data_IF_676346169324
#
_entry.id   IF_676346169324
#
_cell.length_a   1.000
_cell.length_b   1.000
_cell.length_c   1.000
_cell.angle_alpha   90.00
_cell.angle_beta   90.00
_cell.angle_gamma   90.00
#
_symmetry.space_group_name_H-M   'P 1'
#
loop_
_entity.id
_entity.type
_entity.pdbx_description
1 polymer ?
#
# COMPACT_ATOMS: atom_id res chain seq x y z
N UNK A 1 24.53 5.50 -4.37
CA UNK A 1 23.14 5.98 -3.17
C UNK A 1 22.51 4.93 -3.27
N UNK A 2 21.74 3.91 -2.09
CA UNK A 2 20.93 2.65 -2.32
C UNK A 2 20.19 3.44 -3.32
N UNK A 3 18.88 2.84 -4.02
CA UNK A 3 17.71 2.91 -4.87
C UNK A 3 16.85 2.54 -4.22
N UNK A 4 16.62 3.48 -3.30
CA UNK A 4 15.02 3.19 -2.12
C UNK A 4 13.96 2.98 -3.00
N UNK A 5 12.73 2.35 -2.63
CA UNK A 5 11.57 2.18 -3.27
C UNK A 5 10.85 3.68 -2.72
N UNK A 6 10.01 4.37 -3.70
CA UNK A 6 8.99 5.38 -3.50
C UNK A 6 7.85 4.98 -3.78
N UNK A 7 7.46 3.54 -3.72
CA UNK A 7 6.32 2.92 -3.89
C UNK A 7 6.29 1.61 -3.77
N UNK A 8 5.63 1.30 -2.69
CA UNK A 8 5.17 -0.75 -1.95
C UNK A 8 4.01 -1.08 -2.18
N UNK A 9 3.27 -1.71 -2.50
CA UNK A 9 2.31 -2.40 -2.55
C UNK A 9 2.12 -3.81 -2.32
N UNK A 10 1.58 -4.06 -1.56
CA UNK A 10 1.03 -4.95 -0.94
C UNK A 10 -0.32 -5.87 -0.65
N UNK A 11 -0.58 -6.66 -1.65
CA UNK A 11 -2.25 -7.10 -1.60
C UNK A 11 -2.21 -8.62 -1.26
N UNK A 12 -3.34 -8.78 -0.48
CA UNK A 12 -3.76 -10.39 0.55
C UNK A 12 -5.06 -10.67 0.27
N UNK A 13 -5.57 -11.57 -0.46
CA UNK A 13 -7.00 -12.10 -0.42
C UNK A 13 -6.93 -13.66 -0.37
N UNK A 14 -7.61 -13.86 1.13
CA UNK A 14 -7.97 -14.69 1.28
C UNK A 14 -9.43 -15.63 1.00
N UNK A 15 -10.09 -16.38 0.39
CA UNK A 15 -11.37 -16.74 0.60
C UNK A 15 -12.21 -17.04 1.38
N UNK A 16 -13.45 -16.68 1.78
CA UNK A 16 -14.69 -17.30 2.51
C UNK A 16 -14.07 -16.90 4.29
N UNK A 17 -12.59 -16.77 4.69
CA UNK A 17 -12.57 -16.05 6.33
C UNK A 17 -11.60 -15.38 6.60
N UNK A 18 -10.29 -15.40 5.28
CA UNK A 18 -9.64 -14.81 5.40
C UNK A 18 -9.15 -13.18 5.40
N UNK A 19 -8.38 -12.50 6.13
CA UNK A 19 -8.04 -11.45 5.86
C UNK A 19 -8.00 -10.97 4.17
N UNK A 20 -8.31 -9.58 4.24
CA UNK A 20 -8.28 -9.20 2.78
C UNK A 20 -8.09 -7.75 3.16
N UNK A 21 -6.74 -7.42 2.88
CA UNK A 21 -6.14 -6.35 2.90
C UNK A 21 -5.27 -5.73 1.60
N UNK A 22 -4.95 -4.59 1.16
CA UNK A 22 -4.19 -4.26 0.71
C UNK A 22 -3.38 -3.07 1.64
N UNK A 23 -1.84 -3.20 1.46
CA UNK A 23 -0.95 -2.27 2.55
C UNK A 23 -0.39 -1.61 1.45
N UNK A 24 -0.09 -0.50 1.00
CA UNK A 24 0.71 0.70 0.76
C UNK A 24 1.23 0.82 1.61
N UNK A 25 3.01 1.63 1.33
CA UNK A 25 3.85 2.66 1.14
C UNK A 25 4.25 3.86 0.36
N UNK A 26 4.03 5.02 0.21
CA UNK A 26 4.55 5.86 -0.70
C UNK A 26 5.10 6.84 -0.32
N UNK A 27 5.87 7.76 -1.21
CA UNK A 27 7.35 8.58 -0.99
C UNK A 27 6.78 9.71 -2.06
N UNK A 28 6.24 10.81 -1.37
CA UNK A 28 6.63 12.21 -2.75
C UNK A 28 6.92 13.09 -2.01
N UNK A 29 6.57 14.11 -2.58
CA UNK A 29 7.49 15.65 -1.72
C UNK A 29 7.14 16.21 -0.87
N UNK A 30 6.21 16.01 0.03
CA UNK A 30 5.91 16.21 1.39
C UNK A 30 6.16 15.05 2.72
N UNK A 31 6.60 14.49 2.22
CA UNK A 31 6.97 12.64 2.92
C UNK A 31 6.67 11.38 2.43
N UNK A 32 6.71 10.46 3.43
CA UNK A 32 6.58 9.04 3.50
C UNK A 32 5.26 9.02 4.46
N UNK A 33 4.02 8.22 3.21
CA UNK A 33 2.76 7.77 4.40
C UNK A 33 2.56 6.46 3.67
N UNK A 34 1.82 5.50 4.62
CA UNK A 34 1.28 4.32 4.98
C UNK A 34 -0.22 4.44 4.64
N UNK A 35 -0.74 3.65 3.82
CA UNK A 35 -1.93 3.62 3.42
C UNK A 35 -2.53 1.77 3.86
N UNK A 36 -3.80 1.55 4.46
CA UNK A 36 -4.11 0.42 4.37
C UNK A 36 -5.53 0.61 3.92
N UNK A 37 -5.76 -0.65 3.36
CA UNK A 37 -7.37 -0.76 2.57
C UNK A 37 -7.31 -1.89 3.25
N UNK A 38 -8.67 -2.01 3.97
CA UNK A 38 -8.77 -3.70 4.84
C UNK A 38 -10.31 -4.01 4.33
N UNK A 39 -10.96 -4.99 3.95
CA UNK A 39 -12.51 -5.22 3.66
C UNK A 39 -13.31 -6.33 4.32
N UNK A 40 -12.57 -6.69 5.16
CA UNK A 40 -13.33 -7.82 5.92
C UNK A 40 -13.45 -7.54 7.22
N UNK A 41 -12.65 -6.79 8.08
CA UNK A 41 -12.86 -6.73 9.76
C UNK A 41 -12.72 -5.26 9.92
N UNK A 42 -13.37 -4.92 11.14
CA UNK A 42 -13.75 -4.01 11.90
C UNK A 42 -12.40 -2.54 11.26
N UNK A 43 -11.53 -2.69 11.18
CA UNK A 43 -10.35 -1.88 10.86
C UNK A 43 -10.63 -1.25 9.24
N UNK A 44 -10.59 0.28 9.72
CA UNK A 44 -11.40 1.25 8.57
C UNK A 44 -9.85 1.53 7.74
N UNK A 45 -10.42 1.57 6.51
CA UNK A 45 -9.32 2.42 5.96
C UNK A 45 -8.31 3.36 6.65
N UNK A 46 -7.48 3.76 6.06
CA UNK A 46 -6.40 4.67 6.94
C UNK A 46 -5.37 5.18 6.20
N UNK A 47 -4.80 6.09 6.79
CA UNK A 47 -3.59 6.75 6.52
C UNK A 47 -2.21 7.11 7.30
N UNK A 48 -1.38 7.05 7.61
CA UNK A 48 -0.16 7.46 8.61
C UNK A 48 0.55 7.92 7.74
N UNK A 49 1.05 9.05 8.38
CA UNK A 49 2.76 9.62 8.27
C UNK A 49 3.78 8.78 8.75
N UNK A 50 5.03 8.84 7.87
CA UNK A 50 5.90 7.50 8.20
C UNK A 50 7.27 8.35 8.42
N UNK A 51 7.94 8.17 9.61
CA UNK A 51 9.01 8.32 10.06
C UNK A 51 10.98 7.71 9.32
N UNK A 52 11.41 8.28 9.36
CA UNK A 52 13.00 7.71 8.69
C UNK A 52 12.92 6.16 9.29
N UNK A 53 12.52 5.46 10.54
CA UNK A 53 13.03 4.42 11.35
C UNK A 53 12.16 3.45 10.52
N UNK A 54 10.83 3.69 10.46
CA UNK A 54 9.91 2.70 10.05
C UNK A 54 10.32 2.73 8.48
N UNK A 55 10.39 3.39 7.84
CA UNK A 55 10.79 3.80 6.30
C UNK A 55 12.37 2.65 6.15
N UNK A 56 13.22 3.53 7.10
CA UNK A 56 13.91 1.85 6.65
C UNK A 56 13.83 0.44 7.17
N UNK A 57 13.22 0.25 8.24
CA UNK A 57 12.34 -1.08 8.34
C UNK A 57 11.71 -1.91 7.06
N UNK A 58 10.52 -1.09 6.09
CA UNK A 58 10.15 -1.52 5.34
C UNK A 58 11.37 -1.88 4.04
N UNK A 59 12.05 -0.94 3.90
CA UNK A 59 13.37 -1.35 3.11
C UNK A 59 13.93 -2.74 3.58
N UNK A 60 14.71 -2.75 4.17
CA UNK A 60 15.11 -3.84 5.07
C UNK A 60 14.52 -5.32 4.96
N UNK A 61 13.36 -4.96 4.97
CA UNK A 61 11.91 -5.54 4.52
C UNK A 61 12.21 -6.74 3.12
N UNK A 62 12.27 -5.34 2.38
CA UNK A 62 12.71 -5.58 0.94
C UNK A 62 13.88 -6.83 0.70
N UNK A 63 15.05 -6.20 1.28
CA UNK A 63 16.48 -6.67 1.35
C UNK A 63 16.55 -7.74 2.18
N UNK A 64 15.72 -7.81 3.70
CA UNK A 64 15.95 -9.29 3.85
C UNK A 64 15.26 -10.62 3.26
N UNK A 65 14.04 -10.01 2.63
CA UNK A 65 13.31 -11.56 2.02
C UNK A 65 13.72 -11.33 0.16
N UNK A 66 14.65 -10.60 0.23
CA UNK A 66 15.32 -10.64 -1.27
C UNK A 66 14.08 -10.52 -2.72
N UNK A 67 13.70 -9.49 -2.56
CA UNK A 67 12.30 -8.91 -3.36
C UNK A 67 12.95 -8.84 -4.89
N UNK A 68 13.71 -8.50 -5.04
CA UNK A 68 13.87 -8.10 -6.51
C UNK A 68 13.96 -9.95 -7.20
N UNK A 69 14.16 -11.07 -6.61
CA UNK A 69 14.32 -12.20 -6.86
C UNK A 69 12.87 -13.26 -7.02
N UNK A 70 11.57 -12.08 -6.93
CA UNK A 70 10.29 -11.96 -7.01
C UNK A 70 9.70 -11.54 -8.72
N UNK A 71 10.48 -11.04 -9.19
CA UNK A 71 10.61 -9.93 -10.32
C UNK A 71 10.03 -11.06 -11.28
N UNK A 72 8.99 -10.71 -11.98
CA UNK A 72 8.23 -11.10 -13.18
C UNK A 72 7.48 -12.63 -12.64
N UNK A 73 7.04 -12.93 -11.11
CA UNK A 73 6.43 -13.87 -10.90
C UNK A 73 5.83 -13.94 -11.37
N UNK A 74 4.71 -15.11 -11.82
CA UNK A 74 3.12 -14.93 -12.10
C UNK A 74 2.65 -16.12 -12.10
N UNK A 75 1.89 -16.94 -11.55
CA UNK A 75 1.76 -18.85 -11.29
C UNK A 75 0.58 -18.33 -10.63
N UNK A 76 -0.46 -19.74 -10.72
CA UNK A 76 -1.35 -19.76 -10.46
C UNK A 76 -1.39 -21.60 -10.68
N UNK A 77 -1.32 -21.91 -9.18
CA UNK A 77 -2.04 -23.33 -8.79
C UNK A 77 -3.70 -23.38 -8.51
N UNK A 78 -4.00 -23.99 -9.58
CA UNK A 78 -5.32 -24.73 -9.75
C UNK A 78 -5.72 -25.83 -9.46
N UNK A 79 -4.89 -26.12 -8.71
CA UNK A 79 -5.41 -27.74 -7.73
C UNK A 79 -6.08 -27.55 -6.42
N UNK A 80 -6.08 -25.95 -6.15
CA UNK A 80 -5.96 -25.50 -4.82
C UNK A 80 -7.79 -24.78 -4.90
N UNK A 81 -8.77 -25.76 -4.49
CA UNK A 81 -9.86 -25.16 -4.53
C UNK A 81 -10.64 -23.80 -3.62
N UNK A 82 -9.56 -23.98 -2.42
CA UNK A 82 -9.79 -22.79 -1.33
C UNK A 82 -8.57 -22.45 -1.22
N UNK A 83 -7.74 -20.92 -1.60
CA UNK A 83 -7.06 -20.38 -1.25
C UNK A 83 -6.23 -18.96 -0.99
N UNK A 84 -5.26 -18.56 -1.47
CA UNK A 84 -5.12 -17.08 -1.63
C UNK A 84 -4.87 -16.53 -3.38
N UNK A 85 -5.27 -15.37 -2.86
CA UNK A 85 -4.09 -14.71 -3.93
C UNK A 85 -3.48 -13.49 -2.90
N UNK A 86 -1.93 -12.86 -3.59
CA UNK A 86 -1.04 -12.13 -3.44
C UNK A 86 -0.39 -11.26 -4.47
N UNK A 87 -0.20 -10.13 -4.40
CA UNK A 87 0.62 -9.51 -5.46
C UNK A 87 1.69 -8.48 -4.39
N UNK A 88 2.65 -8.02 -5.14
CA UNK A 88 3.23 -7.26 -4.41
C UNK A 88 3.65 -6.35 -6.15
N UNK A 89 3.74 -5.11 -5.51
CA UNK A 89 4.62 -3.90 -6.46
C UNK A 89 5.49 -3.13 -5.89
N UNK A 90 6.49 -3.22 -6.06
CA UNK A 90 7.69 -2.11 -5.77
C UNK A 90 8.15 -1.34 -7.05
N UNK A 91 7.98 0.32 -6.89
CA UNK A 91 8.83 0.86 -7.59
C UNK A 91 9.80 1.99 -7.34
N UNK A 92 10.89 2.22 -7.99
CA UNK A 92 11.79 3.41 -7.85
C UNK A 92 11.72 4.48 -8.34
N UNK A 93 12.70 5.29 -8.04
CA UNK A 93 12.31 7.06 -9.01
C UNK A 93 13.22 6.27 -10.04
N UNK A 94 14.48 5.80 -10.01
CA UNK A 94 14.85 5.25 -11.36
C UNK A 94 13.29 4.58 -12.74
N UNK A 95 12.33 4.69 -12.02
CA UNK A 95 11.42 3.94 -13.18
C UNK A 95 11.55 2.25 -12.88
N UNK A 96 12.67 1.38 -12.56
CA UNK A 96 12.83 0.41 -12.38
C UNK A 96 11.46 -0.09 -11.30
N UNK A 97 11.01 -0.95 -11.20
CA UNK A 97 9.55 -2.36 -10.84
C UNK A 97 10.35 -3.29 -10.29
N UNK A 98 9.60 -4.06 -9.42
CA UNK A 98 9.42 -5.12 -8.94
C UNK A 98 7.45 -5.49 -9.10
N UNK A 99 7.66 -6.50 -9.90
CA UNK A 99 5.83 -7.24 -9.58
C UNK A 99 5.81 -8.46 -9.78
N UNK A 100 5.27 -8.83 -8.59
CA UNK A 100 5.20 -10.77 -8.91
C UNK A 100 3.42 -10.72 -8.46
N UNK A 101 2.60 -11.97 -8.47
CA UNK A 101 1.74 -11.49 -8.46
C UNK A 101 1.44 -13.70 -7.98
N UNK A 102 0.87 -14.08 -7.30
CA UNK A 102 0.87 -15.36 -6.93
C UNK A 102 -1.62 -15.96 -6.81
N UNK A 103 -1.37 -16.67 -7.54
CA UNK A 103 -2.68 -17.16 -7.06
C UNK A 103 -2.48 -19.26 -6.33
N UNK A 104 -2.72 -19.14 -4.80
CA UNK A 104 -2.25 -20.10 -4.56
C UNK A 104 -0.72 -21.03 -4.63
N UNK A 105 0.12 -19.87 -5.21
CA UNK A 105 1.57 -20.08 -5.63
C UNK A 105 2.29 -19.09 -4.75
N UNK A 106 3.27 -18.82 -4.50
CA UNK A 106 3.66 -17.07 -4.65
C UNK A 106 5.39 -17.68 -4.30
N UNK A 107 6.44 -16.90 -4.50
CA UNK A 107 7.91 -16.75 -4.64
C UNK A 107 8.22 -17.24 -3.34
N UNK A 108 9.04 -17.62 -2.53
CA UNK A 108 9.65 -18.06 -1.45
C UNK A 108 9.58 -16.79 -0.73
N UNK A 109 9.25 -16.81 0.48
CA UNK A 109 9.48 -15.62 1.45
C UNK A 109 8.33 -13.88 1.13
N UNK A 110 7.65 -14.22 -0.08
CA UNK A 110 6.93 -12.80 -0.25
C UNK A 110 5.87 -12.84 0.57
N UNK A 111 5.07 -14.21 0.79
CA UNK A 111 4.00 -14.41 2.54
C UNK A 111 4.09 -13.33 3.35
N UNK A 112 5.52 -14.34 3.73
CA UNK A 112 6.47 -13.82 5.08
C UNK A 112 6.52 -12.04 5.26
N UNK A 113 6.94 -11.72 3.68
CA UNK A 113 7.08 -10.06 3.38
C UNK A 113 5.71 -9.59 4.02
N UNK A 114 4.74 -10.04 3.24
CA UNK A 114 2.99 -9.31 3.50
C UNK A 114 3.45 -9.00 5.19
N UNK A 115 3.18 -10.65 5.84
CA UNK A 115 2.52 -10.45 6.96
C UNK A 115 3.97 -9.47 8.18
N UNK A 116 5.20 -9.62 7.96
CA UNK A 116 5.85 -8.86 8.08
C UNK A 116 5.52 -7.22 8.35
N UNK A 117 5.45 -6.69 6.64
CA UNK A 117 4.57 -5.51 6.33
C UNK A 117 3.23 -4.92 6.77
N UNK A 118 2.37 -6.05 7.33
CA UNK A 118 1.29 -6.06 8.41
C UNK A 118 1.40 -5.67 10.09
N UNK A 119 2.83 -6.18 10.19
CA UNK A 119 3.31 -5.93 11.48
C UNK A 119 3.55 -4.64 11.84
N UNK A 120 4.24 -3.81 10.76
CA UNK A 120 5.01 -2.42 10.63
C UNK A 120 3.10 -1.56 10.72
N UNK A 121 2.37 -2.04 10.14
CA UNK A 121 0.88 -1.06 10.06
C UNK A 121 0.08 -1.31 11.25
N UNK A 122 0.22 -2.66 12.24
CA UNK A 122 -0.35 -2.96 13.54
C UNK A 122 0.44 -1.92 14.62
N UNK A 123 1.43 -1.98 14.69
CA UNK A 123 2.64 -0.80 15.47
C UNK A 123 2.02 0.26 15.49
N UNK A 124 1.89 0.80 14.21
CA UNK A 124 0.81 2.25 14.23
C UNK A 124 -0.15 2.40 14.17
N UNK A 125 -1.02 1.51 14.58
CA UNK A 125 -2.39 1.38 14.24
C UNK A 125 -3.07 2.51 14.95
N UNK A 126 -2.28 3.11 16.12
CA UNK A 126 -3.20 5.01 17.23
C UNK A 126 -2.50 5.44 16.16
N UNK A 127 -1.79 5.77 15.05
CA UNK A 127 -1.64 7.13 14.29
C UNK A 127 -1.71 6.79 13.03
N UNK A 128 -2.94 6.17 12.85
CA UNK A 128 -4.02 6.31 12.09
C UNK A 128 -4.88 7.19 11.72
N UNK A 129 -4.86 7.50 10.62
CA UNK A 129 -6.48 8.30 10.81
C UNK A 129 -6.74 7.92 9.79
N UNK A 130 -8.22 7.32 10.16
CA UNK A 130 -9.07 6.38 9.57
C UNK A 130 -9.93 7.13 8.97
N UNK A 131 -11.56 6.52 7.95
CA UNK A 131 -11.92 6.78 7.14
C UNK A 131 -13.25 5.37 7.22
N UNK A 132 -14.24 5.95 7.21
CA UNK A 132 -15.24 5.10 6.61
C UNK A 132 -16.31 4.86 5.22
N UNK A 133 -15.88 3.37 4.96
CA UNK A 133 -16.28 3.55 3.46
C UNK A 133 -15.51 3.97 2.44
N UNK A 134 -14.53 4.47 2.55
CA UNK A 134 -13.44 4.62 1.85
C UNK A 134 -12.47 3.76 1.01
N UNK A 135 -12.73 3.67 -0.47
CA UNK A 135 -11.87 2.71 -1.22
C UNK A 135 -10.63 2.94 -1.54
N UNK A 136 -9.20 3.45 -0.69
CA UNK A 136 -8.04 3.67 -1.48
C UNK A 136 -7.69 3.13 -3.05
N UNK A 137 -8.11 3.32 -3.65
CA UNK A 137 -7.20 2.56 -5.10
C UNK A 137 -6.03 3.10 -5.18
N UNK A 138 -5.11 2.57 -6.18
CA UNK A 138 -3.63 2.38 -6.53
C UNK A 138 -3.33 3.77 -7.36
N UNK A 139 -5.17 4.64 -8.13
CA UNK A 139 -4.87 5.85 -8.95
C UNK A 139 -5.27 6.97 -7.63
N UNK A 140 -5.50 6.80 -6.99
CA UNK A 140 -5.73 8.07 -5.54
C UNK A 140 -4.81 8.35 -4.99
N UNK A 141 -3.69 7.38 -4.85
CA UNK A 141 -2.93 7.66 -4.04
C UNK A 141 -1.53 8.49 -4.41
N UNK A 142 -1.07 8.62 -5.40
CA UNK A 142 -0.49 9.43 -6.15
C UNK A 142 -0.70 10.91 -6.15
N UNK A 143 -2.27 10.59 -6.75
CA UNK A 143 -2.42 11.96 -6.49
C UNK A 143 -2.32 13.15 -5.35
N UNK A 144 -2.85 12.09 -4.05
CA UNK A 144 -3.00 12.75 -2.60
C UNK A 144 -1.03 13.28 -3.08
N UNK A 145 -0.23 12.46 -3.24
CA UNK A 145 1.22 12.82 -2.66
C UNK A 145 2.16 13.55 -3.82
N UNK A 146 1.15 13.53 -4.66
CA UNK A 146 1.93 14.27 -6.26
C UNK A 146 1.95 15.59 -6.67
N UNK A 147 0.95 15.88 -5.91
CA UNK A 147 0.16 17.43 -6.76
C UNK A 147 0.01 18.64 -5.62
N UNK A 148 0.75 18.47 -4.58
CA UNK A 148 0.77 20.17 -3.79
C UNK A 148 1.57 21.32 -4.42
N UNK A 149 1.00 21.04 -5.50
CA UNK A 149 1.92 22.02 -6.29
C UNK A 149 1.68 22.62 -7.90
N UNK A 150 0.69 21.99 -8.52
CA UNK A 150 -0.55 22.07 -9.63
C UNK A 150 -1.22 22.84 -9.49
N UNK A 151 -1.54 24.28 -10.39
CA UNK A 151 -2.89 25.13 -10.50
C UNK A 151 -4.22 23.99 -11.13
N UNK A 152 -4.17 22.96 -10.88
CA UNK A 152 -5.19 22.14 -11.35
C UNK A 152 -6.08 21.12 -10.62
N UNK A 153 -5.39 21.58 -8.58
CA UNK A 153 -5.99 20.58 -7.81
C UNK A 153 -7.07 20.74 -7.41
N UNK A 154 -8.65 20.53 -7.55
CA UNK A 154 -9.72 20.69 -7.39
C UNK A 154 -10.32 19.50 -5.95
N UNK A 155 -10.64 19.90 -4.78
CA UNK A 155 -11.40 19.11 -4.25
C UNK A 155 -12.46 17.71 -4.72
N UNK A 156 -12.84 18.37 -6.34
CA UNK A 156 -13.88 17.20 -6.97
C UNK A 156 -13.00 16.28 -7.65
N UNK A 157 -12.15 16.52 -8.21
CA UNK A 157 -10.64 15.50 -8.44
C UNK A 157 -10.01 14.56 -7.65
N UNK A 158 -10.30 15.14 -6.49
CA UNK A 158 -9.32 14.49 -4.95
C UNK A 158 -10.62 13.73 -4.65
N UNK A 159 -12.20 13.79 -4.55
CA UNK A 159 -13.05 13.02 -4.16
C UNK A 159 -13.73 12.07 -5.03
N UNK A 160 -13.22 12.17 -6.38
CA UNK A 160 -13.20 11.19 -6.87
C UNK A 160 -12.07 10.17 -7.15
N UNK A 161 -11.25 10.57 -6.93
CA UNK A 161 -10.17 9.29 -7.19
C UNK A 161 -10.27 9.45 -5.93
N UNK A 162 -10.59 9.49 -5.00
CA UNK A 162 -10.65 8.55 -3.33
C UNK A 162 -11.73 8.06 -3.67
N UNK A 163 -13.30 8.16 -4.25
CA UNK A 163 -14.49 7.48 -4.14
C UNK A 163 -15.43 8.08 -2.97
N UNK A 164 -15.07 8.96 -3.07
CA UNK A 164 -15.54 10.27 -1.54
C UNK A 164 -16.69 11.48 -2.22
N UNK A 165 -17.11 11.98 -0.89
CA UNK A 165 -17.21 13.40 -1.46
C UNK A 165 -16.29 14.05 -0.67
N UNK A 166 -16.65 15.45 -1.28
CA UNK A 166 -15.46 16.46 -1.67
C UNK A 166 -15.39 16.84 -0.08
N UNK A 167 -16.03 16.53 1.22
CA UNK A 167 -15.99 17.05 2.52
C UNK A 167 -14.87 16.18 3.33
N UNK A 168 -15.38 14.86 2.90
CA UNK A 168 -14.18 13.71 3.38
C UNK A 168 -12.84 13.64 2.82
N UNK A 169 -12.63 14.31 1.31
CA UNK A 169 -11.39 14.34 0.50
C UNK A 169 -10.74 15.43 1.33
N UNK A 170 -11.10 16.50 1.35
CA UNK A 170 -11.11 17.87 2.20
C UNK A 170 -9.85 17.44 3.74
N UNK A 171 -10.76 16.41 4.33
CA UNK A 171 -10.32 16.41 5.60
C UNK A 171 -9.02 15.57 5.49
N UNK A 172 -9.30 14.15 4.42
CA UNK A 172 -7.88 14.06 4.45
C UNK A 172 -7.09 14.53 4.22
N UNK A 173 -6.80 15.30 3.15
CA UNK A 173 -5.63 16.44 2.21
C UNK A 173 -5.43 17.22 3.89
N UNK A 174 -6.40 17.99 4.47
CA UNK A 174 -6.07 18.72 5.91
C UNK A 174 -5.02 17.95 7.05
N UNK A 175 -5.34 16.90 6.71
CA UNK A 175 -4.37 16.03 8.17
C UNK A 175 -2.92 15.53 7.60
N UNK A 176 -3.08 15.31 6.14
CA UNK A 176 -1.67 15.21 5.53
C UNK A 176 -1.02 16.18 5.33
N UNK A 177 -1.23 17.12 5.48
CA UNK A 177 -0.47 18.95 5.14
C UNK A 177 0.11 19.19 6.92
N UNK A 178 -0.13 18.24 8.07
CA UNK A 178 0.18 18.53 9.67
C UNK A 178 2.04 18.03 9.78
#
# INVERSE_FOLDING_TARGET
MKNTPNYIQFRYTGMMIGDIYTLYYVKGGKGAYLYKNFMMMEDTNGVCRVDEKTEKRLFALLDQFNAPSWNGFYKNNKNVLDGYSADITVKYPSGEKISAVGYNESPEGMLSFGFEMKNIFFEKKEEFITFEGMDFNKDALPYIIKENGKDDFTLEKAARNLECDEETAKRVLEELEK
#
